data_IF_100741070508
#
_entry.id   IF_100741070508
#
_cell.length_a   1.000
_cell.length_b   1.000
_cell.length_c   1.000
_cell.angle_alpha   90.00
_cell.angle_beta   90.00
_cell.angle_gamma   90.00
#
_symmetry.space_group_name_H-M   'P 1'
#
loop_
_entity.id
_entity.type
_entity.pdbx_description
1 polymer ?
#
# COMPACT_ATOMS: atom_id res chain seq x y z
N UNK A 1 -4.52 22.87 44.61
CA UNK A 1 -4.82 22.26 43.54
C UNK A 1 -3.68 21.61 42.75
N UNK A 2 -3.23 20.78 41.93
CA UNK A 2 -2.67 20.00 41.26
C UNK A 2 -2.75 20.31 40.46
N UNK A 3 -1.78 21.39 39.79
CA UNK A 3 -2.61 21.82 37.80
C UNK A 3 -1.98 20.14 37.36
N UNK A 4 -3.00 20.27 36.85
CA UNK A 4 -2.77 19.03 35.95
C UNK A 4 -2.16 19.47 34.22
N UNK A 5 -1.10 19.03 34.44
CA UNK A 5 0.03 19.49 33.49
C UNK A 5 -0.22 18.77 31.96
N UNK A 6 -1.61 19.33 31.15
CA UNK A 6 -1.70 18.59 29.90
C UNK A 6 -0.75 18.69 29.25
N UNK A 7 0.07 17.42 29.09
CA UNK A 7 1.02 17.58 27.61
C UNK A 7 0.25 17.11 26.21
N UNK A 8 -0.08 17.98 25.77
CA UNK A 8 -0.46 17.75 24.07
C UNK A 8 0.95 17.74 23.42
N UNK A 9 0.63 16.65 23.13
CA UNK A 9 1.72 15.70 21.69
C UNK A 9 1.94 17.10 21.07
N UNK A 10 3.51 17.11 20.62
CA UNK A 10 3.78 17.77 19.68
C UNK A 10 3.55 17.72 18.23
N UNK A 11 3.51 18.59 17.07
CA UNK A 11 3.07 18.18 15.79
C UNK A 11 3.41 19.81 15.20
N UNK A 12 5.03 19.85 15.51
CA UNK A 12 5.88 20.67 14.98
C UNK A 12 6.20 20.30 13.23
N UNK A 13 6.66 18.81 12.88
CA UNK A 13 6.74 18.06 12.31
C UNK A 13 6.09 17.40 11.03
N UNK A 14 6.15 17.80 9.77
CA UNK A 14 4.98 17.12 8.93
C UNK A 14 5.70 15.59 8.76
N UNK A 15 4.81 14.63 8.84
CA UNK A 15 5.42 12.95 8.77
C UNK A 15 5.87 12.82 7.69
N UNK A 16 6.83 11.80 7.08
CA UNK A 16 6.97 11.06 6.04
C UNK A 16 6.36 9.77 5.93
N UNK A 17 6.42 9.75 4.63
CA UNK A 17 5.99 8.21 3.83
C UNK A 17 6.41 8.07 2.34
N UNK A 18 7.61 6.76 2.70
CA UNK A 18 8.35 6.64 1.67
C UNK A 18 8.36 5.39 1.21
N UNK A 19 9.56 4.66 0.51
CA UNK A 19 9.60 3.52 0.31
C UNK A 19 8.28 2.78 -0.04
N UNK A 20 7.58 3.14 -1.26
CA UNK A 20 6.42 2.95 -2.15
C UNK A 20 6.77 1.33 -2.46
N UNK A 21 6.01 0.15 -2.85
CA UNK A 21 6.54 -0.46 -3.43
C UNK A 21 5.29 -1.29 -3.61
N UNK A 22 5.10 -2.15 -4.93
CA UNK A 22 4.24 -3.28 -5.02
C UNK A 22 4.86 -4.48 -5.39
N UNK A 23 4.65 -5.81 -5.19
CA UNK A 23 5.58 -6.44 -5.79
C UNK A 23 4.91 -7.84 -5.40
N UNK A 24 4.71 -8.80 -6.79
CA UNK A 24 5.88 -8.68 -7.97
C UNK A 24 4.33 -7.28 -8.65
N UNK A 25 5.41 -6.90 -9.64
CA UNK A 25 4.74 -5.98 -10.60
C UNK A 25 3.48 -6.52 -11.80
N UNK A 26 3.60 -7.52 -12.12
CA UNK A 26 3.15 -8.57 -12.99
C UNK A 26 2.84 -9.78 -12.21
N UNK A 27 1.42 -10.47 -12.93
CA UNK A 27 1.25 -11.70 -12.06
C UNK A 27 -0.12 -12.66 -13.01
N UNK A 28 -0.64 -13.37 -11.86
CA UNK A 28 -2.18 -13.86 -12.52
C UNK A 28 -2.86 -13.79 -11.50
N UNK A 29 -4.11 -14.81 -11.34
CA UNK A 29 -5.19 -14.48 -11.14
C UNK A 29 -4.26 -15.22 -9.46
N UNK A 30 -3.46 -15.98 -9.64
CA UNK A 30 -3.07 -16.59 -8.51
C UNK A 30 -1.84 -16.01 -7.29
N UNK A 31 -1.63 -14.65 -8.26
CA UNK A 31 -0.41 -14.30 -7.82
C UNK A 31 -0.86 -13.31 -6.41
N UNK A 32 -0.64 -13.46 -5.00
CA UNK A 32 -0.36 -12.79 -4.36
C UNK A 32 0.25 -11.31 -4.75
N UNK A 33 -0.45 -10.20 -4.26
CA UNK A 33 0.44 -9.05 -4.89
C UNK A 33 0.62 -8.36 -3.23
N UNK A 34 1.93 -7.77 -2.94
CA UNK A 34 2.09 -6.76 -2.08
C UNK A 34 2.30 -5.57 -1.95
N UNK A 35 1.59 -5.02 -1.31
CA UNK A 35 1.36 -3.37 -1.68
C UNK A 35 2.38 -2.73 -0.09
N UNK A 36 3.65 -2.17 -0.28
CA UNK A 36 4.05 -1.94 0.70
C UNK A 36 4.65 -0.45 1.04
N UNK A 37 4.85 0.29 2.52
CA UNK A 37 5.15 1.71 2.53
C UNK A 37 6.03 1.65 3.73
N UNK A 38 6.50 2.62 4.19
CA UNK A 38 7.36 2.93 5.00
C UNK A 38 6.90 4.58 5.69
N UNK A 39 6.63 4.56 7.38
CA UNK A 39 6.15 5.85 8.22
C UNK A 39 7.03 6.56 9.09
N UNK A 40 7.36 7.26 8.96
CA UNK A 40 8.05 7.93 10.01
C UNK A 40 7.38 9.41 10.71
N UNK A 41 7.74 9.60 11.73
CA UNK A 41 6.98 11.04 12.38
C UNK A 41 7.94 11.46 13.75
N UNK A 42 8.56 12.55 12.94
CA UNK A 42 9.72 12.89 13.74
C UNK A 42 9.17 13.42 15.69
N UNK A 43 7.71 13.75 15.66
CA UNK A 43 7.07 14.55 16.59
C UNK A 43 5.98 13.03 17.32
N UNK A 44 6.71 11.41 16.83
CA UNK A 44 5.62 10.44 17.20
C UNK A 44 5.03 10.18 17.20
N UNK A 45 3.68 10.96 16.54
CA UNK A 45 2.58 11.28 16.53
C UNK A 45 2.28 9.44 15.46
N UNK A 46 1.16 8.64 15.63
CA UNK A 46 0.41 7.50 15.25
C UNK A 46 -0.15 8.11 13.93
N UNK A 47 -0.12 7.38 12.94
CA UNK A 47 -1.02 7.42 11.67
C UNK A 47 -2.39 7.14 12.03
N UNK A 48 -3.62 7.92 11.53
CA UNK A 48 -4.78 7.71 11.51
C UNK A 48 -5.09 6.30 10.59
N UNK A 49 -4.54 6.68 9.79
CA UNK A 49 -4.94 5.42 8.91
C UNK A 49 -3.92 5.88 7.10
N UNK A 50 -3.54 4.37 7.46
CA UNK A 50 -2.59 3.98 6.18
C UNK A 50 -3.27 3.35 4.66
N UNK A 51 -3.68 3.64 4.00
CA UNK A 51 -4.21 3.04 2.67
C UNK A 51 -4.06 2.81 1.26
N UNK A 52 -3.86 2.03 0.89
CA UNK A 52 -3.87 1.86 -0.85
C UNK A 52 -4.77 1.79 -1.46
N UNK A 53 -4.86 2.59 -2.67
CA UNK A 53 -5.95 2.86 -3.36
C UNK A 53 -6.08 2.40 -4.73
N UNK A 54 -6.87 1.01 -4.85
CA UNK A 54 -6.47 0.53 -6.17
C UNK A 54 -8.19 0.94 -6.90
N UNK A 55 -7.81 1.12 -8.24
CA UNK A 55 -9.08 1.60 -9.04
C UNK A 55 -9.78 2.22 -8.55
N UNK A 56 -9.71 3.39 -8.05
CA UNK A 56 -10.25 4.12 -6.80
C UNK A 56 -11.07 3.42 -5.96
N UNK A 57 -10.53 2.28 -5.07
CA UNK A 57 -11.15 1.67 -4.13
C UNK A 57 -10.27 1.89 -2.85
N UNK A 58 -10.47 2.07 -2.00
CA UNK A 58 -9.34 2.00 -0.88
C UNK A 58 -9.83 1.11 -0.12
N UNK A 59 -8.06 0.56 0.36
CA UNK A 59 -7.98 -0.47 1.30
C UNK A 59 -7.12 -0.46 2.07
N UNK A 60 -7.15 -0.63 3.41
CA UNK A 60 -6.44 -0.29 4.87
C UNK A 60 -5.35 -1.10 4.71
N UNK A 61 -4.31 -0.33 5.10
CA UNK A 61 -2.82 -0.89 5.21
C UNK A 61 -2.42 -1.66 6.42
N UNK A 62 -1.93 -2.66 7.16
CA UNK A 62 -1.68 -3.21 8.49
C UNK A 62 -0.32 -2.76 8.80
N UNK A 63 0.59 -2.78 9.84
CA UNK A 63 1.66 -2.75 10.01
C UNK A 63 2.28 -4.02 9.90
N UNK A 64 3.43 -4.40 9.47
CA UNK A 64 4.23 -5.05 9.42
C UNK A 64 4.02 -5.71 10.93
N UNK A 65 4.87 -5.17 11.98
CA UNK A 65 5.00 -5.69 12.92
C UNK A 65 3.69 -4.77 13.49
N UNK A 66 2.74 -5.61 14.19
CA UNK A 66 2.21 -5.19 14.94
C UNK A 66 2.35 -4.49 16.31
N UNK A 67 3.50 -4.74 16.80
CA UNK A 67 4.07 -4.33 18.02
C UNK A 67 5.18 -3.00 17.84
N UNK A 68 4.98 -2.51 16.92
CA UNK A 68 6.22 -1.77 16.36
C UNK A 68 5.22 -0.31 16.66
N UNK A 69 5.39 0.56 17.59
CA UNK A 69 4.98 1.71 18.28
C UNK A 69 5.79 2.81 17.97
N UNK A 70 7.05 2.82 17.72
CA UNK A 70 8.17 3.87 17.65
C UNK A 70 8.06 4.64 16.14
N UNK A 71 6.50 5.45 15.69
CA UNK A 71 6.35 6.41 14.98
C UNK A 71 7.90 7.21 14.63
N UNK A 72 9.15 7.75 15.87
CA UNK A 72 9.75 8.85 15.46
C UNK A 72 11.16 7.90 14.59
N UNK A 73 10.93 6.85 14.42
CA UNK A 73 11.64 5.82 13.39
C UNK A 73 10.36 5.23 12.44
N UNK A 74 10.88 4.59 11.33
CA UNK A 74 10.36 3.74 10.15
C UNK A 74 9.77 2.90 11.22
N UNK A 75 8.02 2.94 10.63
CA UNK A 75 7.64 2.05 10.68
C UNK A 75 6.49 1.31 9.33
N UNK A 76 6.82 -0.07 9.04
CA UNK A 76 6.46 -0.78 8.03
C UNK A 76 5.11 -1.11 8.04
N UNK A 77 4.43 -0.75 7.06
CA UNK A 77 3.48 -0.88 6.49
C UNK A 77 2.91 -1.70 5.29
N UNK A 78 2.26 -2.86 4.96
CA UNK A 78 1.47 -4.31 4.43
C UNK A 78 -0.19 -3.73 4.01
N UNK A 79 -0.63 -4.02 2.50
CA UNK A 79 -1.62 -4.76 2.72
C UNK A 79 -1.31 -5.48 1.39
N UNK A 80 -1.99 -7.24 1.13
CA UNK A 80 -1.63 -8.04 0.37
C UNK A 80 -3.32 -8.46 -0.50
N UNK A 81 -3.40 -8.52 -1.43
CA UNK A 81 -4.66 -9.17 -2.01
C UNK A 81 -4.41 -10.10 -3.15
N UNK A 82 -5.27 -10.88 -4.02
CA UNK A 82 -4.93 -11.68 -5.37
C UNK A 82 -5.90 -10.51 -6.32
N UNK A 83 -5.72 -10.38 -7.19
CA UNK A 83 -6.72 -9.13 -8.19
C UNK A 83 -6.88 -9.90 -9.39
N UNK A 84 -8.29 -9.93 -10.07
CA UNK A 84 -8.89 -10.36 -10.86
C UNK A 84 -7.86 -9.96 -12.36
N UNK A 85 -8.17 -10.79 -13.43
CA UNK A 85 -7.60 -10.20 -15.12
C UNK A 85 -7.97 -8.88 -14.92
N UNK A 86 -7.16 -7.83 -15.16
CA UNK A 86 -7.03 -6.52 -15.72
C UNK A 86 -6.30 -5.56 -15.54
N UNK A 87 -6.31 -4.10 -16.10
CA UNK A 87 -5.11 -3.50 -15.86
C UNK A 87 -5.14 -2.58 -14.54
N UNK A 88 -4.29 -2.56 -13.71
CA UNK A 88 -4.54 -2.00 -12.31
C UNK A 88 -3.88 -0.62 -12.26
N UNK A 89 -4.51 0.59 -12.07
CA UNK A 89 -3.55 1.96 -11.44
C UNK A 89 -4.28 1.83 -9.91
N UNK A 90 -2.38 2.08 -9.11
CA UNK A 90 -2.74 1.96 -7.91
C UNK A 90 -2.12 3.06 -7.27
N UNK A 91 -2.37 3.73 -6.19
CA UNK A 91 -2.03 4.33 -5.55
C UNK A 91 -1.54 3.99 -3.45
N UNK A 92 -0.54 4.46 -3.05
CA UNK A 92 -0.39 4.65 -1.74
C UNK A 92 -0.61 6.32 -0.99
N UNK A 93 -2.07 5.75 -0.27
CA UNK A 93 -2.30 7.42 -0.04
C UNK A 93 -2.27 7.29 1.78
N UNK A 94 -1.36 8.25 2.51
CA UNK A 94 -1.61 8.31 3.69
C UNK A 94 -2.49 9.84 4.61
N UNK A 95 -2.87 9.00 5.13
CA UNK A 95 -4.04 10.47 5.47
C UNK A 95 -3.55 10.58 6.74
N UNK A 96 -2.89 11.95 7.44
CA UNK A 96 -2.75 12.26 8.86
C UNK A 96 -3.57 13.29 9.61
N UNK A 97 -3.95 12.86 10.45
CA UNK A 97 -4.54 14.39 11.16
C UNK A 97 -4.44 13.87 12.82
N UNK A 98 -3.34 15.48 13.29
CA UNK A 98 -4.01 16.28 14.60
C UNK A 98 -3.90 17.20 13.95
N UNK A 99 -4.78 18.09 14.26
CA UNK A 99 -5.11 19.56 13.85
C UNK A 99 -5.05 19.92 12.84
N UNK A 100 -5.19 19.53 10.99
CA UNK A 100 -5.49 19.98 10.28
C UNK A 100 -5.28 19.15 8.88
N UNK A 101 -5.93 18.51 7.90
CA UNK A 101 -6.08 18.29 6.71
C UNK A 101 -4.39 18.34 5.85
N UNK A 102 -3.22 17.73 6.32
CA UNK A 102 -2.36 17.23 5.11
C UNK A 102 -2.36 16.49 4.57
N UNK A 103 -3.21 16.06 3.45
CA UNK A 103 -2.38 15.16 2.68
C UNK A 103 -1.92 14.73 1.61
N UNK A 104 -0.35 13.99 2.55
CA UNK A 104 0.26 13.39 1.48
C UNK A 104 -0.09 12.14 0.73
N UNK A 105 0.00 12.19 -0.58
CA UNK A 105 -0.36 11.63 -1.82
C UNK A 105 0.55 11.43 -2.55
N UNK A 106 0.94 10.18 -2.84
CA UNK A 106 2.17 9.78 -3.59
C UNK A 106 1.57 9.09 -4.51
N UNK A 107 1.60 9.66 -6.08
CA UNK A 107 1.31 8.69 -6.89
C UNK A 107 2.75 8.20 -7.12
N UNK A 108 2.60 6.91 -8.35
CA UNK A 108 3.33 6.30 -9.23
C UNK A 108 3.74 4.96 -9.36
N UNK A 109 3.10 4.23 -9.96
CA UNK A 109 3.59 3.28 -10.81
C UNK A 109 2.25 2.90 -11.81
N UNK A 110 2.38 1.98 -12.72
CA UNK A 110 0.89 1.25 -13.76
C UNK A 110 1.98 0.20 -13.09
N UNK A 111 1.16 -1.00 -13.05
CA UNK A 111 0.90 -2.62 -13.24
C UNK A 111 -0.02 -2.61 -14.79
N UNK A 112 0.47 -3.50 -15.18
CA UNK A 112 -0.06 -3.87 -16.01
C UNK A 112 -0.19 -5.52 -16.02
N UNK A 113 -1.21 -6.22 -16.08
CA UNK A 113 -1.53 -7.21 -15.47
C UNK A 113 -2.28 -7.85 -16.44
N UNK A 114 -2.00 -7.81 -17.49
CA UNK A 114 -2.52 -8.45 -18.36
C UNK A 114 -2.19 -10.36 -19.35
N UNK A 115 -2.85 -10.62 -18.83
CA UNK A 115 -2.80 -12.04 -19.43
C UNK A 115 -2.98 -12.26 -21.16
N UNK A 116 -1.51 -13.30 -21.31
CA UNK A 116 -1.50 -13.27 -22.53
C UNK A 116 -2.28 -13.34 -23.87
N UNK A 117 -2.04 -12.71 -25.23
CA UNK A 117 -2.51 -13.22 -26.44
C UNK A 117 -1.55 -14.39 -26.81
N UNK A 118 -1.02 -15.53 -26.11
CA UNK A 118 -0.23 -16.47 -26.30
C UNK A 118 -0.54 -18.20 -26.32
N UNK A 119 -2.10 -17.99 -25.27
CA UNK A 119 -1.93 -19.54 -24.46
C UNK A 119 -2.91 -19.99 -25.03
N UNK A 120 -3.63 -19.80 -26.37
CA UNK A 120 -4.86 -19.95 -26.72
C UNK A 120 -4.30 -21.18 -28.08
N UNK A 121 -3.21 -21.48 -28.57
CA UNK A 121 -2.50 -22.23 -29.92
C UNK A 121 -2.60 -23.36 -29.66
N UNK A 122 -2.10 -23.79 -28.38
CA UNK A 122 -1.13 -25.48 -28.37
C UNK A 122 -2.10 -26.23 -27.82
N UNK A 123 -3.18 -26.12 -28.07
CA UNK A 123 -3.96 -27.19 -28.05
C UNK A 123 -5.13 -27.98 -29.41
N UNK A 124 -3.98 -28.97 -30.09
CA UNK A 124 -4.03 -29.67 -30.87
C UNK A 124 -5.17 -30.20 -31.23
N UNK A 125 -5.71 -30.71 -32.71
CA UNK A 125 -5.95 -31.79 -32.90
C UNK A 125 -5.57 -32.33 -34.07
N UNK A 126 -5.18 -33.98 -33.95
CA UNK A 126 -4.77 -34.97 -34.53
C UNK A 126 -3.54 -34.99 -35.77
N UNK A 127 -2.88 -36.21 -35.17
CA UNK A 127 -2.04 -36.86 -35.83
C UNK A 127 -2.90 -37.90 -36.76
N UNK A 128 -3.14 -38.01 -38.15
CA UNK A 128 -4.60 -39.39 -38.57
C UNK A 128 -3.87 -39.21 -40.18
N UNK A 129 -2.68 -40.33 -40.01
CA UNK A 129 -2.62 -40.93 -41.64
C UNK A 129 -3.24 -41.02 -42.36
N UNK A 130 -3.31 -40.38 -43.44
CA UNK A 130 -3.20 -41.34 -45.13
C UNK A 130 -2.86 -40.47 -46.38
#
# INVERSE_FOLDING_TARGET
MTETNIIIPSNDHSPEFSQISLEPILGNLTTLFSFTGNYSDKDKNAPIFINTVINNTVYPMRKIDPLDTNYENVVDFIYETYLPNGTYEYLIAVFYSLYGKKMIAYMKQMADLTFDKFFLRDINPSMGNT
#
